data_IF_165416576629
#
_entry.id   IF_165416576629
#
_cell.length_a   1.000
_cell.length_b   1.000
_cell.length_c   1.000
_cell.angle_alpha   90.00
_cell.angle_beta   90.00
_cell.angle_gamma   90.00
#
_symmetry.space_group_name_H-M   'P 1'
#
loop_
_entity.id
_entity.type
_entity.pdbx_description
1 polymer ?
#
# COMPACT_ATOMS: atom_id res chain seq x y z
N UNK A 1 -12.37 -11.91 7.43
CA UNK A 1 -11.17 -11.52 8.22
C UNK A 1 -10.98 -9.98 8.94
N UNK A 2 -9.87 -9.30 7.78
CA UNK A 2 -9.89 -7.88 8.35
C UNK A 2 -10.55 -6.91 8.63
N UNK A 3 -11.89 -6.84 7.97
CA UNK A 3 -12.94 -6.29 8.65
C UNK A 3 -13.57 -6.57 10.14
N UNK A 4 -13.58 -7.69 10.12
CA UNK A 4 -14.03 -8.21 11.29
C UNK A 4 -13.52 -7.80 12.73
N UNK A 5 -12.09 -7.77 12.59
CA UNK A 5 -10.80 -7.30 13.46
C UNK A 5 -11.20 -5.54 14.02
N UNK A 6 -10.66 -5.11 12.59
CA UNK A 6 -11.44 -4.11 12.58
C UNK A 6 -12.74 -3.15 13.28
N UNK A 7 -13.70 -4.23 13.23
CA UNK A 7 -14.71 -3.96 13.80
C UNK A 7 -14.98 -4.12 15.19
N UNK A 8 -14.27 -5.18 15.58
CA UNK A 8 -13.76 -5.15 17.22
C UNK A 8 -12.89 -4.17 17.90
N UNK A 9 -12.06 -3.54 17.27
CA UNK A 9 -11.01 -3.09 17.40
C UNK A 9 -11.66 -1.48 17.95
N UNK A 10 -13.24 -1.35 17.00
CA UNK A 10 -14.10 -0.07 16.93
C UNK A 10 -14.58 -0.22 18.10
N UNK A 11 -15.66 -1.65 18.30
CA UNK A 11 -16.60 -1.73 19.56
C UNK A 11 -16.01 -1.58 20.77
N UNK A 12 -14.48 -1.76 20.92
CA UNK A 12 -13.69 -1.39 22.28
C UNK A 12 -13.65 -0.16 22.72
N UNK A 13 -13.80 1.00 21.98
CA UNK A 13 -13.83 2.23 21.94
C UNK A 13 -15.08 3.36 22.34
N UNK A 14 -16.00 2.17 22.73
CA UNK A 14 -17.78 2.98 23.52
C UNK A 14 -17.99 3.70 24.22
N UNK A 15 -16.73 3.35 25.07
CA UNK A 15 -16.97 3.54 26.48
C UNK A 15 -16.02 5.02 27.07
N UNK A 16 -15.07 5.80 26.28
CA UNK A 16 -14.66 6.75 26.45
C UNK A 16 -14.57 8.03 25.78
N UNK A 17 -15.54 8.86 25.72
CA UNK A 17 -15.91 9.76 25.21
C UNK A 17 -15.11 10.93 24.85
N UNK A 18 -13.90 10.77 24.91
CA UNK A 18 -12.58 11.41 24.70
C UNK A 18 -11.25 10.97 24.48
N UNK A 19 -11.04 10.78 23.61
CA UNK A 19 -9.61 10.25 22.70
C UNK A 19 -10.42 9.73 21.53
N UNK A 20 -11.27 10.12 20.13
CA UNK A 20 -10.81 10.41 19.36
C UNK A 20 -10.10 8.93 18.51
N UNK A 21 -10.14 7.84 17.48
CA UNK A 21 -9.37 7.17 16.57
C UNK A 21 -8.29 6.88 16.82
N UNK A 22 -8.67 6.35 18.24
CA UNK A 22 -6.91 5.68 18.45
C UNK A 22 -6.32 3.86 17.84
N UNK A 23 -7.37 3.18 18.18
CA UNK A 23 -6.92 1.95 18.30
C UNK A 23 -7.05 1.79 17.15
N UNK A 24 -7.42 2.35 15.51
CA UNK A 24 -7.84 1.28 14.07
C UNK A 24 -6.38 2.28 14.08
N UNK A 25 -5.79 3.64 14.13
CA UNK A 25 -4.71 4.11 13.99
C UNK A 25 -3.47 3.24 14.12
N UNK A 26 -3.62 3.11 15.80
CA UNK A 26 -2.88 2.78 16.05
C UNK A 26 -2.34 1.66 15.06
N UNK A 27 -3.52 0.43 15.14
CA UNK A 27 -2.97 -1.09 14.63
C UNK A 27 -2.82 -0.35 12.80
N UNK A 28 -2.64 0.49 11.93
CA UNK A 28 -2.25 1.02 11.00
C UNK A 28 -0.93 1.76 10.55
N UNK A 29 -0.76 2.07 11.86
CA UNK A 29 0.97 3.13 12.33
C UNK A 29 1.50 1.88 12.44
N UNK A 30 1.17 0.78 13.02
CA UNK A 30 2.12 -0.29 13.67
C UNK A 30 2.76 -1.00 12.58
N UNK A 31 3.85 -1.57 12.81
CA UNK A 31 4.81 -2.13 11.59
C UNK A 31 5.34 -3.17 12.54
N UNK A 32 5.45 -4.38 11.78
CA UNK A 32 6.27 -5.14 11.63
C UNK A 32 8.04 -4.90 11.97
N UNK A 33 8.49 -5.97 11.93
CA UNK A 33 10.46 -6.09 12.36
C UNK A 33 11.19 -5.20 11.22
N UNK A 34 10.34 -5.25 9.77
CA UNK A 34 11.07 -4.79 8.55
C UNK A 34 10.50 -3.23 8.22
N UNK A 35 9.72 -2.55 9.71
CA UNK A 35 8.77 -1.05 9.43
C UNK A 35 7.70 -1.35 8.18
N UNK A 36 7.52 -2.78 7.60
CA UNK A 36 6.00 -3.02 7.21
C UNK A 36 4.85 -2.99 7.95
N UNK A 37 3.94 -1.50 7.40
CA UNK A 37 2.89 -1.69 8.05
C UNK A 37 1.70 -2.86 7.47
N UNK A 38 0.86 -2.56 8.10
CA UNK A 38 -0.52 -3.83 7.42
C UNK A 38 -0.60 -3.58 5.71
N UNK A 39 -0.58 -2.23 5.19
CA UNK A 39 -0.58 -1.70 3.96
C UNK A 39 0.54 -2.62 3.39
N UNK A 40 2.01 -2.64 3.85
CA UNK A 40 2.70 -2.97 3.03
C UNK A 40 2.75 -4.71 3.10
N UNK A 41 2.27 -5.39 4.00
CA UNK A 41 1.76 -6.60 3.61
C UNK A 41 0.91 -7.11 2.79
N UNK A 42 -0.38 -6.51 2.75
CA UNK A 42 -1.14 -6.51 1.57
C UNK A 42 -0.35 -6.41 0.47
N UNK A 43 0.39 -4.93 0.00
CA UNK A 43 0.86 -5.25 -1.08
C UNK A 43 1.95 -6.54 -1.27
N UNK A 44 2.68 -6.50 -0.44
CA UNK A 44 3.18 -7.28 -0.75
C UNK A 44 2.72 -9.11 -1.39
N UNK A 45 1.38 -9.27 -0.63
CA UNK A 45 0.57 -10.12 -1.23
C UNK A 45 -0.24 -10.31 -2.10
N UNK A 46 -0.54 -8.71 -2.72
CA UNK A 46 -1.56 -8.78 -3.76
C UNK A 46 -3.00 -9.05 -3.34
N UNK A 47 -2.93 -8.84 -2.37
CA UNK A 47 -4.10 -9.04 -1.51
C UNK A 47 -5.40 -7.50 -1.78
N UNK A 48 -5.84 -7.51 -2.68
CA UNK A 48 -6.54 -5.99 -2.94
C UNK A 48 -7.44 -5.18 -2.20
N UNK A 49 -7.94 -6.91 -2.06
CA UNK A 49 -9.50 -6.46 -1.17
C UNK A 49 -9.13 -6.26 0.15
N UNK A 50 -8.22 -6.20 0.73
CA UNK A 50 -7.23 -5.76 2.18
C UNK A 50 -6.86 -4.27 2.10
N UNK A 51 -6.34 -4.35 1.37
CA UNK A 51 -5.60 -2.39 0.45
C UNK A 51 -6.91 -1.90 0.47
N UNK A 52 -7.95 -2.16 -0.14
CA UNK A 52 -9.33 -1.48 0.02
C UNK A 52 -9.55 -1.10 1.36
N UNK A 53 -10.01 -2.15 2.16
CA UNK A 53 -10.46 -2.04 3.13
C UNK A 53 -9.41 -0.97 4.36
N UNK A 54 -8.14 -1.35 4.30
CA UNK A 54 -6.86 -0.19 4.67
C UNK A 54 -7.86 0.90 4.51
N UNK A 55 -7.28 1.07 3.28
CA UNK A 55 -7.23 2.66 2.61
C UNK A 55 -8.73 3.29 3.30
N UNK A 56 -9.77 2.39 2.97
CA UNK A 56 -11.43 3.11 2.91
C UNK A 56 -10.88 3.53 4.95
N UNK A 57 -10.31 2.98 5.56
CA UNK A 57 -10.54 2.88 7.17
C UNK A 57 -9.50 4.27 7.62
N UNK A 58 -8.74 4.66 6.93
CA UNK A 58 -7.23 5.40 6.59
C UNK A 58 -7.25 6.54 5.80
N UNK A 59 -8.21 7.12 4.84
CA UNK A 59 -7.62 8.07 3.70
C UNK A 59 -6.62 8.90 3.56
N UNK A 60 -6.35 9.42 4.91
CA UNK A 60 -5.49 10.43 5.49
C UNK A 60 -4.59 9.90 5.78
N UNK A 61 -3.80 8.28 6.07
CA UNK A 61 -2.66 8.21 6.50
C UNK A 61 -1.99 8.12 6.10
N UNK A 62 -0.60 9.02 6.15
CA UNK A 62 0.77 8.36 5.31
C UNK A 62 1.44 7.65 5.69
N UNK A 63 1.53 6.61 4.89
CA UNK A 63 2.33 5.25 5.40
C UNK A 63 3.85 5.63 4.86
N UNK A 64 5.05 5.26 5.78
CA UNK A 64 6.32 5.84 5.79
C UNK A 64 6.54 4.74 4.84
N UNK A 65 8.16 5.05 4.28
CA UNK A 65 8.50 3.56 4.21
C UNK A 65 9.48 2.53 4.76
N UNK A 66 9.62 1.05 4.33
CA UNK A 66 9.59 0.11 4.77
C UNK A 66 11.11 0.30 5.15
N UNK A 67 11.79 -0.67 5.94
CA UNK A 67 13.43 -1.12 5.93
C UNK A 67 14.14 -1.22 4.49
N UNK A 68 13.45 -1.40 3.59
CA UNK A 68 14.05 -1.22 2.27
C UNK A 68 13.29 0.24 1.61
N UNK A 69 13.30 0.93 2.22
CA UNK A 69 13.00 2.71 1.76
C UNK A 69 12.11 2.27 0.75
N UNK A 70 11.32 1.60 0.91
CA UNK A 70 9.79 1.14 0.18
C UNK A 70 8.34 1.97 0.76
N UNK A 71 7.77 2.95 -0.38
CA UNK A 71 6.65 3.37 0.16
C UNK A 71 5.85 2.57 0.02
N UNK A 72 4.03 2.21 0.19
CA UNK A 72 3.39 1.12 -0.07
C UNK A 72 3.04 1.32 -1.26
N UNK A 73 3.41 2.55 -2.24
CA UNK A 73 2.59 2.97 -3.74
C UNK A 73 3.88 2.31 -4.50
N UNK A 74 5.51 2.97 -4.03
CA UNK A 74 6.62 2.18 -4.94
C UNK A 74 6.29 0.71 -5.05
N UNK A 75 6.16 -0.02 -3.77
CA UNK A 75 6.02 -0.91 -4.18
C UNK A 75 5.13 -2.08 -4.63
N UNK A 76 3.65 -1.33 -4.72
CA UNK A 76 2.65 -1.51 -5.71
C UNK A 76 3.36 -1.30 -7.42
N UNK A 77 3.91 -0.27 -7.74
CA UNK A 77 4.37 -0.18 -8.76
C UNK A 77 5.44 -0.96 -9.67
N UNK A 78 6.55 -1.49 -8.67
CA UNK A 78 7.76 -1.52 -8.81
C UNK A 78 7.17 -3.34 -9.45
N UNK A 79 6.42 -4.13 -8.32
CA UNK A 79 5.83 -5.16 -8.47
C UNK A 79 4.28 -5.31 -9.68
N UNK A 80 3.99 -4.16 -10.59
CA UNK A 80 3.38 -4.38 -11.64
C UNK A 80 1.51 -4.04 -11.24
N UNK A 81 1.26 -4.33 -9.89
CA UNK A 81 -0.07 -4.08 -9.08
C UNK A 81 -0.95 -3.02 -9.57
N UNK A 82 -1.59 -2.80 -10.77
CA UNK A 82 -1.84 -1.99 -11.40
C UNK A 82 -3.15 -1.68 -10.92
N UNK A 83 -4.00 -2.73 -10.44
CA UNK A 83 -5.14 -2.38 -9.78
C UNK A 83 -5.18 -1.80 -8.32
N UNK A 84 -4.55 -2.26 -7.77
CA UNK A 84 -3.70 -1.64 -6.08
C UNK A 84 -2.82 0.00 -6.50
N UNK A 85 -2.34 0.05 -7.29
CA UNK A 85 -1.35 1.48 -7.99
C UNK A 85 -2.80 2.41 -7.77
N UNK A 86 -3.54 1.91 -8.62
CA UNK A 86 -5.08 2.87 -9.22
C UNK A 86 -5.56 3.03 -7.91
N UNK A 87 -6.06 2.08 -6.88
CA UNK A 87 -6.47 2.20 -5.55
C UNK A 87 -6.28 2.99 -4.43
N UNK A 88 -4.88 3.10 -4.62
CA UNK A 88 -3.98 4.18 -3.97
C UNK A 88 -4.13 5.66 -4.34
N UNK A 89 -3.71 5.81 -5.88
CA UNK A 89 -4.00 6.97 -5.97
C UNK A 89 -5.42 8.00 -5.91
N UNK A 90 -6.83 6.68 -6.27
CA UNK A 90 -7.79 7.64 -6.04
C UNK A 90 -8.01 7.33 -4.57
N UNK A 91 -7.56 6.68 -3.67
CA UNK A 91 -8.68 6.84 -2.23
C UNK A 91 -7.63 7.46 -1.18
N UNK A 92 -6.02 7.36 -1.51
CA UNK A 92 -5.49 7.87 -0.67
C UNK A 92 -5.05 9.31 -0.99
N UNK A 93 -5.73 10.18 0.26
CA UNK A 93 -5.07 11.52 0.01
C UNK A 93 -3.82 11.75 -0.24
N UNK A 94 -2.80 11.50 0.22
CA UNK A 94 -1.52 12.03 0.40
C UNK A 94 -0.30 10.56 -0.05
N UNK A 95 -0.42 9.84 -1.23
CA UNK A 95 0.64 8.98 -1.05
C UNK A 95 1.84 9.28 -1.27
N UNK A 96 2.56 8.49 -0.41
CA UNK A 96 4.26 8.88 -0.43
C UNK A 96 5.15 8.37 -1.39
N UNK A 97 5.60 9.33 -2.13
CA UNK A 97 6.66 8.68 -3.35
C UNK A 97 7.68 7.97 -3.35
N UNK A 98 8.31 8.06 -2.14
CA UNK A 98 9.69 7.27 -2.65
C UNK A 98 9.52 6.50 -2.29
N UNK A 99 11.33 5.73 -2.74
CA UNK A 99 11.92 4.75 -3.24
C UNK A 99 13.45 4.51 -2.56
N UNK A 100 13.47 2.93 -3.11
CA UNK A 100 15.28 2.62 -2.71
C UNK A 100 15.59 3.22 -3.03
N UNK A 101 17.20 3.39 -3.11
CA UNK A 101 18.30 4.39 -3.82
C UNK A 101 18.04 5.59 -3.99
N UNK A 102 16.80 6.57 -3.14
CA UNK A 102 16.81 7.94 -3.75
C UNK A 102 16.05 7.57 -4.84
N UNK A 103 15.53 7.04 -5.49
CA UNK A 103 14.16 6.46 -6.45
C UNK A 103 12.97 7.12 -5.97
N UNK A 104 12.12 7.23 -6.84
CA UNK A 104 10.83 7.17 -6.80
C UNK A 104 10.03 6.48 -7.64
N UNK A 105 8.59 6.59 -7.32
CA UNK A 105 7.52 6.03 -7.87
C UNK A 105 7.59 5.67 -9.04
N UNK A 106 8.01 7.07 -9.74
CA UNK A 106 8.09 7.25 -11.13
C UNK A 106 8.73 6.49 -11.68
N UNK A 107 10.13 6.46 -11.15
CA UNK A 107 11.38 5.73 -11.43
C UNK A 107 11.00 4.14 -11.65
N UNK A 108 10.37 3.70 -11.04
CA UNK A 108 9.72 2.44 -10.89
C UNK A 108 9.06 1.94 -12.09
N UNK A 109 8.01 3.20 -12.40
CA UNK A 109 6.89 3.09 -12.93
C UNK A 109 7.63 2.77 -14.79
N UNK A 110 8.91 4.01 -14.95
CA UNK A 110 9.16 3.62 -16.16
C UNK A 110 10.89 2.79 -16.13
N UNK A 111 10.93 1.92 -15.33
CA UNK A 111 11.82 0.73 -15.83
C UNK A 111 10.35 -0.46 -16.03
N UNK A 112 9.54 -0.88 -14.89
CA UNK A 112 8.58 -1.42 -15.58
C UNK A 112 7.76 -1.35 -17.15
N UNK A 113 7.87 -0.51 -17.39
CA UNK A 113 7.00 0.05 -18.56
C UNK A 113 8.05 -0.54 -19.80
N UNK A 114 9.38 -0.18 -19.48
CA UNK A 114 10.81 -0.76 -20.19
C UNK A 114 10.39 -2.43 -20.61
N UNK A 115 10.46 -2.97 -19.44
CA UNK A 115 10.24 -4.18 -19.06
C UNK A 115 9.02 -4.98 -20.04
N UNK A 116 7.86 -4.45 -19.86
CA UNK A 116 6.69 -4.92 -20.31
C UNK A 116 6.84 -4.96 -22.17
N UNK A 117 7.73 -3.52 -22.50
CA UNK A 117 7.60 -3.30 -23.58
C UNK A 117 8.95 -4.39 -24.68
N UNK A 118 9.69 -4.86 -23.71
CA UNK A 118 10.77 -5.77 -24.44
C UNK A 118 10.24 -6.97 -24.16
N UNK A 119 9.55 -7.60 -23.20
CA UNK A 119 9.01 -9.12 -22.97
C UNK A 119 7.47 -9.54 -24.20
N UNK A 120 6.72 -7.67 -24.63
CA UNK A 120 5.81 -8.18 -26.11
C UNK A 120 6.36 -7.79 -27.11
N UNK A 121 7.32 -7.17 -27.23
CA UNK A 121 8.15 -7.29 -28.33
C UNK A 121 8.71 -8.29 -28.72
N UNK A 122 9.15 -9.22 -27.76
CA UNK A 122 9.93 -11.06 -27.59
C UNK A 122 8.73 -11.84 -28.57
N UNK A 123 7.37 -11.35 -27.92
CA UNK A 123 6.63 -12.00 -28.53
C UNK A 123 5.37 -12.25 -29.56
N UNK A 124 5.96 -11.32 -30.40
CA UNK A 124 5.63 -10.42 -32.05
C UNK A 124 6.05 -10.68 -33.08
N UNK A 125 7.30 -11.76 -32.56
CA UNK A 125 8.13 -12.24 -33.62
C UNK A 125 8.26 -13.78 -34.27
N UNK A 126 6.96 -14.56 -33.78
CA UNK A 126 6.54 -16.03 -33.95
C UNK A 126 5.77 -15.65 -34.95
N UNK A 127 4.80 -15.37 -36.29
CA UNK A 127 4.16 -15.51 -36.68
C UNK A 127 4.31 -14.98 -38.02
#
# INVERSE_FOLDING_TARGET
MVKVLIEHAKAFQGDLENGVNNAVKKMQEKTNNEKNTALHEAIHNNHLDVVKQLIEEGPDFSYSCNDADETPLYLAVERGFEKVMDHILDKCKSPAHDGPLGRTTLHAALIWDNQVKEVKNDIELEF
#
